data_IF_077304942522
#
_entry.id   IF_077304942522
#
_cell.length_a   1.000
_cell.length_b   1.000
_cell.length_c   1.000
_cell.angle_alpha   90.00
_cell.angle_beta   90.00
_cell.angle_gamma   90.00
#
_symmetry.space_group_name_H-M   'P 1'
#
loop_
_entity.id
_entity.type
_entity.pdbx_description
1 polymer ?
#
# COMPACT_ATOMS: atom_id res chain seq x y z
N UNK A 1 -11.31 32.49 7.24
CA UNK A 1 -9.92 32.77 6.46
C UNK A 1 -9.37 32.05 6.03
N UNK A 2 -8.37 32.19 4.96
CA UNK A 2 -8.22 31.31 3.55
C UNK A 2 -6.80 30.50 4.26
N UNK A 3 -7.05 29.12 3.80
CA UNK A 3 -6.19 28.63 3.36
C UNK A 3 -4.06 29.21 3.56
N UNK A 4 -3.32 29.03 4.18
CA UNK A 4 -2.33 30.00 3.87
C UNK A 4 -1.58 29.55 2.86
N UNK A 5 -1.68 28.23 2.42
CA UNK A 5 -0.74 28.22 0.86
C UNK A 5 -1.27 28.22 -0.53
N UNK A 6 -2.38 28.89 0.07
CA UNK A 6 -3.88 28.98 -1.19
C UNK A 6 -2.95 30.14 -2.32
N UNK A 7 -2.62 30.94 -1.80
CA UNK A 7 -2.45 31.75 -3.03
C UNK A 7 -1.06 31.54 -3.62
N UNK A 8 -0.23 30.73 -3.16
CA UNK A 8 1.00 30.07 -3.89
C UNK A 8 0.58 29.17 -5.22
N UNK A 9 -0.43 28.35 -4.51
CA UNK A 9 -1.30 27.29 -5.58
C UNK A 9 -1.74 27.68 -6.55
N UNK A 10 -2.75 28.93 -6.38
CA UNK A 10 -3.59 29.74 -7.15
C UNK A 10 -2.67 30.79 -8.56
N UNK A 11 -1.32 31.10 -8.07
CA UNK A 11 -0.21 31.71 -8.63
C UNK A 11 0.32 30.53 -9.09
N UNK A 12 0.18 29.49 -9.18
CA UNK A 12 1.50 28.76 -9.79
C UNK A 12 3.44 28.58 -9.03
N UNK A 13 3.13 29.26 -7.91
CA UNK A 13 4.41 29.20 -6.99
C UNK A 13 4.61 28.27 -6.28
N UNK A 14 3.32 27.55 -6.05
CA UNK A 14 3.78 26.30 -5.05
C UNK A 14 4.48 25.06 -5.60
N UNK A 15 5.59 25.04 -5.07
CA UNK A 15 6.57 23.83 -5.79
C UNK A 15 6.18 22.16 -5.09
N UNK A 16 5.77 21.69 -6.11
CA UNK A 16 5.63 20.18 -6.11
C UNK A 16 6.62 19.44 -6.04
N UNK A 17 6.88 18.14 -6.42
CA UNK A 17 8.04 16.89 -5.78
C UNK A 17 8.59 16.95 -7.30
N UNK A 18 7.66 17.21 -8.49
CA UNK A 18 8.49 17.29 -10.14
C UNK A 18 9.25 18.53 -10.64
N UNK A 19 8.11 20.01 -9.52
CA UNK A 19 9.35 21.10 -9.88
C UNK A 19 10.49 21.00 -9.51
N UNK A 20 11.13 19.87 -8.60
CA UNK A 20 12.84 20.30 -8.32
C UNK A 20 13.53 20.31 -9.47
N UNK A 21 14.23 21.18 -9.67
CA UNK A 21 15.06 21.36 -10.75
C UNK A 21 16.54 21.88 -10.41
N UNK A 22 17.70 21.17 -10.43
CA UNK A 22 19.17 21.00 -9.80
C UNK A 22 20.06 20.55 -10.85
N UNK A 23 21.21 21.48 -10.65
CA UNK A 23 22.47 20.87 -11.78
C UNK A 23 22.75 19.34 -11.50
N UNK A 24 23.39 18.65 -12.65
CA UNK A 24 23.38 16.99 -12.78
C UNK A 24 22.84 16.55 -12.11
N UNK A 25 21.71 16.86 -12.43
CA UNK A 25 20.37 15.68 -12.00
C UNK A 25 20.29 14.85 -12.93
N UNK A 26 19.83 13.60 -12.10
CA UNK A 26 19.72 12.59 -12.48
C UNK A 26 18.00 11.86 -12.76
N UNK A 27 17.79 10.88 -14.18
CA UNK A 27 16.48 10.99 -14.00
C UNK A 27 16.49 9.38 -13.85
N UNK A 28 15.53 9.09 -12.95
CA UNK A 28 15.46 7.53 -13.04
C UNK A 28 14.08 7.00 -13.31
N UNK A 29 14.24 6.14 -13.36
CA UNK A 29 13.49 4.81 -13.86
C UNK A 29 13.15 3.61 -13.44
N UNK A 30 12.52 2.74 -12.92
CA UNK A 30 11.97 1.61 -12.40
C UNK A 30 11.93 0.67 -13.24
N UNK A 31 12.15 -0.74 -13.52
CA UNK A 31 11.95 -2.23 -14.17
C UNK A 31 11.38 -2.72 -13.27
N UNK A 32 10.29 -3.39 -13.87
CA UNK A 32 9.13 -4.25 -12.97
C UNK A 32 9.29 -5.35 -13.28
N UNK A 33 8.48 -6.36 -12.48
CA UNK A 33 8.50 -7.65 -12.63
C UNK A 33 7.58 -8.38 -13.61
N UNK A 34 8.31 -9.13 -14.59
CA UNK A 34 7.10 -9.55 -15.44
C UNK A 34 6.41 -10.87 -15.29
N UNK A 35 6.14 -11.02 -13.66
CA UNK A 35 5.48 -12.38 -12.87
C UNK A 35 4.94 -11.57 -11.82
N UNK A 36 3.88 -12.22 -11.91
CA UNK A 36 3.21 -11.78 -10.05
C UNK A 36 4.00 -13.00 -9.44
N UNK A 37 4.55 -13.56 -9.34
CA UNK A 37 5.63 -14.36 -8.40
C UNK A 37 6.15 -15.60 -9.25
N UNK A 38 7.56 -15.34 -8.72
CA UNK A 38 8.72 -15.84 -9.34
C UNK A 38 9.86 -15.94 -8.25
N UNK A 39 10.84 -16.92 -8.47
CA UNK A 39 12.03 -16.50 -8.03
C UNK A 39 12.97 -15.65 -8.69
N UNK A 40 13.52 -14.82 -8.60
CA UNK A 40 14.65 -13.84 -9.62
C UNK A 40 15.86 -14.22 -9.39
N UNK A 41 16.46 -15.37 -10.27
CA UNK A 41 17.48 -15.87 -10.79
C UNK A 41 18.56 -14.78 -10.91
N UNK A 42 18.34 -14.02 -11.91
CA UNK A 42 19.21 -12.98 -12.15
C UNK A 42 18.44 -11.59 -13.20
N UNK A 43 19.36 -10.61 -12.58
CA UNK A 43 19.14 -9.45 -13.41
C UNK A 43 20.31 -8.89 -13.92
N UNK A 44 19.69 -8.66 -15.92
CA UNK A 44 20.61 -8.49 -16.99
C UNK A 44 20.75 -7.24 -17.04
N UNK A 45 21.52 -6.59 -17.04
CA UNK A 45 21.59 -4.70 -17.22
C UNK A 45 23.05 -4.29 -17.98
N UNK A 46 23.67 -5.13 -18.52
CA UNK A 46 24.82 -5.31 -19.49
C UNK A 46 24.31 -4.26 -20.83
N UNK A 47 23.28 -4.76 -21.76
CA UNK A 47 22.65 -3.87 -22.74
C UNK A 47 22.74 -2.48 -22.61
N UNK A 48 21.87 -2.33 -21.15
CA UNK A 48 21.25 -1.19 -20.46
C UNK A 48 22.46 -0.44 -20.28
N UNK A 49 23.30 -0.98 -19.43
CA UNK A 49 24.06 -0.25 -18.88
C UNK A 49 25.23 0.68 -20.30
N UNK A 50 25.44 0.66 -21.50
CA UNK A 50 25.74 0.55 -22.87
C UNK A 50 25.31 1.90 -23.22
N UNK A 51 24.03 2.39 -23.12
CA UNK A 51 23.60 2.98 -23.43
C UNK A 51 23.89 4.38 -23.20
N UNK A 52 23.71 5.20 -24.32
CA UNK A 52 24.19 6.69 -24.36
C UNK A 52 23.63 7.31 -23.16
N UNK A 53 24.16 8.22 -22.40
CA UNK A 53 23.14 8.98 -21.02
C UNK A 53 23.19 7.85 -19.95
N UNK A 54 23.14 6.77 -20.08
CA UNK A 54 23.09 5.85 -18.41
C UNK A 54 24.17 6.15 -18.04
N UNK A 55 23.91 6.50 -16.41
CA UNK A 55 25.08 6.81 -15.99
C UNK A 55 25.15 5.64 -14.66
N UNK A 56 24.44 5.23 -14.54
CA UNK A 56 24.72 3.67 -13.71
C UNK A 56 22.91 2.79 -13.38
N UNK A 57 22.84 1.68 -13.53
CA UNK A 57 21.90 0.71 -13.01
C UNK A 57 22.16 0.23 -11.71
N UNK A 58 21.08 -0.18 -10.81
CA UNK A 58 21.05 -0.39 -9.70
C UNK A 58 19.89 -1.97 -9.26
N UNK A 59 20.55 -2.69 -8.36
CA UNK A 59 19.75 -4.02 -8.05
C UNK A 59 19.70 -3.89 -6.64
N UNK A 60 18.35 -4.94 -5.96
CA UNK A 60 18.40 -5.11 -4.58
C UNK A 60 19.91 -5.46 -4.27
N UNK A 61 20.84 -6.28 -4.90
CA UNK A 61 21.84 -6.74 -4.54
C UNK A 61 23.01 -5.34 -3.96
N UNK A 62 22.76 -3.86 -5.18
CA UNK A 62 23.37 -2.97 -4.53
C UNK A 62 22.94 -2.32 -2.79
N UNK A 63 21.87 -2.48 -2.47
CA UNK A 63 21.45 -2.50 -0.82
C UNK A 63 22.55 -3.03 -0.15
N UNK A 64 23.03 -1.73 0.34
CA UNK A 64 24.16 -2.12 1.65
C UNK A 64 23.87 -2.38 3.19
N UNK A 65 22.30 -1.87 3.52
CA UNK A 65 22.10 -2.24 4.50
C UNK A 65 20.90 -3.57 4.54
N UNK A 66 20.01 -3.39 5.42
CA UNK A 66 18.43 -4.11 5.06
C UNK A 66 18.38 -4.23 4.03
N UNK A 67 17.32 -5.62 3.21
CA UNK A 67 17.24 -5.55 2.00
C UNK A 67 15.38 -5.26 2.12
N UNK A 68 14.82 -5.36 2.81
CA UNK A 68 13.63 -4.82 3.34
C UNK A 68 13.44 -3.95 4.65
N UNK A 69 11.79 -3.54 3.66
CA UNK A 69 11.40 -2.15 4.88
C UNK A 69 9.83 -2.65 5.00
N UNK A 70 9.49 -1.28 6.03
CA UNK A 70 8.16 -1.39 5.71
C UNK A 70 7.41 -0.55 7.40
N UNK A 71 6.43 0.51 7.55
CA UNK A 71 6.05 1.44 8.62
C UNK A 71 5.91 0.71 9.67
N UNK A 72 5.30 -0.61 9.67
CA UNK A 72 4.58 -0.89 10.68
C UNK A 72 5.57 -2.77 11.22
N UNK A 73 5.23 -3.35 9.61
CA UNK A 73 5.37 -4.84 9.28
C UNK A 73 6.72 -4.54 8.45
N UNK A 74 7.85 -5.08 8.72
CA UNK A 74 9.07 -5.11 7.65
C UNK A 74 9.26 -6.14 7.09
N UNK A 75 8.70 -6.09 5.68
CA UNK A 75 8.74 -7.20 4.84
C UNK A 75 8.78 -6.81 3.05
N UNK A 76 8.73 -5.47 2.80
CA UNK A 76 8.43 -5.06 1.78
C UNK A 76 10.07 -5.07 1.16
N UNK A 77 10.21 -5.02 -0.53
CA UNK A 77 11.52 -5.01 -0.45
C UNK A 77 11.21 -3.44 -1.81
N UNK A 78 12.61 -2.66 -1.55
CA UNK A 78 12.37 -1.55 -2.46
C UNK A 78 13.18 -1.55 -3.73
N UNK A 79 13.79 -2.77 -3.90
CA UNK A 79 14.23 -3.22 -4.91
C UNK A 79 13.80 -4.87 -4.88
N UNK A 80 13.05 -5.87 -5.49
CA UNK A 80 13.40 -7.69 -4.65
C UNK A 80 14.49 -7.95 -5.60
N UNK A 81 15.46 -8.74 -5.10
CA UNK A 81 16.39 -9.48 -5.22
C UNK A 81 16.52 -10.91 -5.17
N UNK A 82 15.35 -11.70 -3.74
CA UNK A 82 15.07 -13.01 -4.42
C UNK A 82 14.36 -13.49 -5.39
N UNK A 83 12.75 -12.87 -4.77
CA UNK A 83 11.74 -13.14 -5.64
C UNK A 83 10.54 -12.18 -5.58
N UNK A 84 10.50 -12.19 -6.92
CA UNK A 84 9.00 -11.29 -7.23
C UNK A 84 7.80 -11.76 -6.28
N UNK A 85 6.97 -10.92 -6.24
CA UNK A 85 5.59 -11.44 -4.80
C UNK A 85 4.16 -10.49 -5.64
N UNK A 86 4.06 -9.68 -6.65
CA UNK A 86 3.99 -8.95 -7.64
C UNK A 86 4.13 -8.47 -8.54
N UNK A 87 3.27 -8.15 -9.74
CA UNK A 87 3.66 -7.51 -10.80
C UNK A 87 4.01 -5.96 -10.45
N UNK A 88 4.01 -5.12 -9.90
CA UNK A 88 4.25 -4.04 -9.30
C UNK A 88 6.05 -4.10 -8.71
N UNK A 89 6.74 -5.48 -8.26
CA UNK A 89 7.76 -5.12 -7.81
C UNK A 89 8.88 -4.96 -8.81
N UNK A 90 9.62 -3.85 -7.87
CA UNK A 90 10.55 -3.44 -8.88
C UNK A 90 11.70 -3.82 -8.48
N UNK A 91 12.63 -4.80 -10.33
CA UNK A 91 13.64 -5.72 -9.98
C UNK A 91 15.08 -4.48 -10.37
N UNK A 92 15.20 -3.40 -10.91
CA UNK A 92 16.03 -2.93 -10.99
C UNK A 92 15.87 -1.23 -11.23
N UNK A 93 16.70 -0.15 -10.79
CA UNK A 93 16.29 1.18 -11.41
C UNK A 93 17.46 1.69 -12.08
N UNK A 94 17.26 2.45 -12.96
CA UNK A 94 18.02 2.93 -14.46
C UNK A 94 18.26 4.57 -13.81
N UNK A 95 19.67 4.77 -13.58
CA UNK A 95 19.74 6.47 -13.69
C UNK A 95 20.02 7.03 -15.04
N UNK A 96 19.66 7.96 -15.96
CA UNK A 96 20.33 8.59 -17.12
C UNK A 96 20.58 9.85 -16.86
N UNK A 97 20.71 10.73 -17.57
CA UNK A 97 21.10 12.34 -17.78
C UNK A 97 19.96 12.51 -18.20
N UNK A 98 18.94 12.12 -18.71
CA UNK A 98 17.31 12.36 -18.97
C UNK A 98 16.33 11.40 -18.63
N UNK A 99 15.43 11.99 -18.66
CA UNK A 99 13.93 11.03 -18.53
C UNK A 99 14.16 9.78 -19.95
N UNK A 100 14.24 10.24 -21.24
CA UNK A 100 14.22 9.74 -22.33
C UNK A 100 15.17 8.53 -22.34
N UNK A 101 16.57 9.05 -21.92
CA UNK A 101 17.29 7.74 -21.48
C UNK A 101 17.16 6.78 -20.84
N UNK A 102 16.93 7.43 -19.63
CA UNK A 102 16.91 6.50 -18.26
C UNK A 102 15.01 5.44 -18.65
N UNK A 103 14.30 5.73 -19.75
CA UNK A 103 13.15 5.21 -20.43
C UNK A 103 13.83 4.21 -21.45
N UNK A 104 14.64 4.62 -21.81
CA UNK A 104 14.83 3.56 -23.03
C UNK A 104 15.58 2.15 -22.60
N UNK A 105 16.29 3.56 -22.18
CA UNK A 105 17.84 1.53 -21.24
C UNK A 105 16.61 0.74 -20.45
N UNK A 106 15.88 1.29 -19.55
CA UNK A 106 14.70 0.29 -18.33
C UNK A 106 14.06 -0.53 -19.42
N UNK A 107 13.63 -0.40 -20.97
CA UNK A 107 13.10 -1.10 -21.72
C UNK A 107 14.49 -2.16 -22.08
N UNK A 108 15.73 -2.59 -21.86
CA UNK A 108 16.59 -3.11 -22.57
C UNK A 108 17.25 -3.92 -20.74
N UNK A 109 16.90 -3.43 -19.49
CA UNK A 109 17.02 -4.42 -18.53
C UNK A 109 16.33 -6.13 -18.66
N UNK A 110 16.62 -7.36 -18.41
CA UNK A 110 15.67 -8.47 -18.48
C UNK A 110 16.39 -9.11 -17.17
N UNK A 111 15.52 -10.26 -16.89
CA UNK A 111 15.89 -10.93 -15.70
C UNK A 111 15.28 -12.28 -16.45
N UNK A 112 15.98 -13.27 -15.55
CA UNK A 112 15.75 -14.94 -14.87
C UNK A 112 14.84 -15.28 -14.53
N UNK A 113 13.45 -15.64 -14.63
CA UNK A 113 12.81 -16.49 -13.44
C UNK A 113 12.37 -17.52 -13.87
N UNK A 114 12.20 -18.37 -12.46
CA UNK A 114 11.64 -19.78 -12.20
C UNK A 114 9.81 -19.08 -11.72
N UNK A 115 9.05 -18.99 -12.64
CA UNK A 115 7.56 -18.76 -12.39
C UNK A 115 7.22 -19.48 -10.84
N UNK A 116 6.49 -18.97 -10.09
CA UNK A 116 5.61 -19.88 -8.70
C UNK A 116 3.95 -19.56 -9.22
N UNK A 117 3.10 -20.78 -8.60
CA UNK A 117 1.76 -20.84 -8.84
C UNK A 117 1.62 -18.89 -7.76
N UNK A 118 0.37 -18.87 -8.59
CA UNK A 118 -0.04 -17.28 -7.90
C UNK A 118 -1.04 -17.72 -7.06
N UNK A 119 -1.63 -17.00 -5.93
CA UNK A 119 -2.47 -17.02 -5.38
C UNK A 119 -3.52 -15.67 -5.36
N UNK A 120 -4.11 -15.54 -6.10
CA UNK A 120 -5.11 -14.54 -6.03
C UNK A 120 -6.42 -14.05 -5.60
N UNK A 121 -6.47 -15.02 -4.46
CA UNK A 121 -7.62 -14.29 -3.64
C UNK A 121 -7.76 -15.05 -2.26
N UNK A 122 -7.96 -14.00 -0.85
CA UNK A 122 -7.47 -14.36 0.70
C UNK A 122 -8.19 -15.85 0.59
N UNK A 123 -9.08 -16.11 0.08
CA UNK A 123 -9.82 -17.68 0.41
C UNK A 123 -8.66 -18.45 -0.61
N UNK A 124 -8.22 -18.75 -1.29
CA UNK A 124 -7.65 -19.46 -2.02
C UNK A 124 -6.14 -19.11 -1.53
N UNK A 125 -5.64 -17.96 -1.03
CA UNK A 125 -4.64 -17.84 -0.07
C UNK A 125 -4.47 -18.89 1.52
N UNK A 126 -5.76 -18.68 1.98
CA UNK A 126 -6.07 -19.33 3.24
C UNK A 126 -6.43 -21.37 3.20
N UNK A 127 -6.77 -21.71 1.82
CA UNK A 127 -6.72 -22.60 1.78
C UNK A 127 -5.16 -23.75 1.39
N UNK A 128 -3.90 -22.96 1.10
CA UNK A 128 -3.00 -23.27 -0.13
C UNK A 128 -1.63 -23.07 1.48
N UNK A 129 -1.29 -24.35 0.62
CA UNK A 129 0.00 -24.53 1.43
C UNK A 129 0.89 -23.43 1.10
N UNK A 130 1.36 -22.97 -0.40
CA UNK A 130 2.04 -22.59 -0.72
C UNK A 130 2.45 -21.04 0.62
N UNK A 131 3.17 -20.52 0.77
CA UNK A 131 3.56 -18.93 1.68
C UNK A 131 3.76 -18.19 0.63
N UNK A 132 3.15 -16.82 0.64
CA UNK A 132 3.63 -15.64 0.03
C UNK A 132 5.02 -15.15 1.26
N UNK A 133 4.91 -14.97 1.74
CA UNK A 133 5.61 -14.98 3.41
C UNK A 133 5.74 -15.97 3.94
N UNK A 134 6.84 -16.42 4.50
CA UNK A 134 7.34 -17.55 5.65
C UNK A 134 7.03 -16.67 6.67
N UNK A 135 6.81 -15.54 7.18
CA UNK A 135 6.58 -15.05 8.74
C UNK A 135 5.43 -14.85 8.46
N UNK A 136 4.35 -15.19 7.50
CA UNK A 136 2.88 -15.25 7.75
C UNK A 136 2.56 -17.09 7.64
N UNK A 137 2.11 -17.53 8.79
CA UNK A 137 1.81 -18.85 8.67
C UNK A 137 0.01 -18.55 7.97
N UNK A 138 -0.21 -19.57 7.01
CA UNK A 138 -1.10 -19.70 6.17
C UNK A 138 -1.65 -18.40 5.14
N UNK A 139 -0.37 -17.76 5.69
CA UNK A 139 -0.64 -16.20 4.34
C UNK A 139 -1.33 -15.34 5.23
N UNK A 140 -1.77 -15.60 6.92
CA UNK A 140 -2.69 -14.47 7.26
C UNK A 140 -1.18 -13.41 7.81
N UNK A 141 -1.56 -12.68 7.78
CA UNK A 141 -0.79 -11.27 8.07
C UNK A 141 -1.54 -10.33 9.40
N UNK A 142 -2.69 -10.34 9.77
CA UNK A 142 -3.39 -10.07 10.37
C UNK A 142 -4.87 -10.60 10.80
N UNK A 143 -5.03 -10.70 12.26
CA UNK A 143 -6.27 -11.11 12.58
C UNK A 143 -7.24 -10.29 13.62
N UNK A 144 -7.87 -9.90 13.62
CA UNK A 144 -8.59 -9.37 14.28
C UNK A 144 -9.94 -9.83 15.09
N UNK A 145 -10.36 -10.21 16.50
CA UNK A 145 -11.90 -10.49 17.03
C UNK A 145 -12.32 -9.90 17.80
N UNK A 146 -13.48 -9.01 17.27
CA UNK A 146 -13.90 -8.44 18.45
C UNK A 146 -15.85 -9.35 18.99
N UNK A 147 -15.33 -10.03 20.15
CA UNK A 147 -16.36 -10.68 20.94
C UNK A 147 -17.12 -9.53 21.92
N UNK A 148 -18.66 -9.68 21.73
CA UNK A 148 -19.13 -9.17 23.16
C UNK A 148 -20.51 -10.44 23.46
N UNK A 149 -20.42 -10.99 24.10
CA UNK A 149 -21.70 -11.61 24.46
C UNK A 149 -21.69 -13.16 23.78
N UNK A 150 -22.65 -13.65 23.07
CA UNK A 150 -22.99 -15.07 22.48
C UNK A 150 -23.39 -14.84 21.63
N UNK A 151 -23.05 -14.25 19.97
CA UNK A 151 -23.77 -14.25 18.89
C UNK A 151 -25.05 -15.60 18.18
N UNK A 152 -24.11 -16.31 18.53
CA UNK A 152 -25.09 -17.83 18.34
C UNK A 152 -25.98 -17.95 19.17
N UNK A 153 -26.27 -17.50 20.17
CA UNK A 153 -27.56 -17.72 20.84
C UNK A 153 -27.92 -16.37 20.26
N UNK A 154 -27.96 -15.31 20.26
CA UNK A 154 -28.22 -13.75 19.60
C UNK A 154 -29.15 -14.34 18.60
N UNK A 155 -28.57 -14.68 17.79
CA UNK A 155 -28.96 -15.19 16.61
C UNK A 155 -30.39 -16.20 16.22
N UNK A 156 -29.82 -17.36 17.19
CA UNK A 156 -30.81 -17.87 17.39
C UNK A 156 -32.21 -17.34 17.84
N UNK A 157 -32.22 -16.37 19.04
CA UNK A 157 -33.37 -15.94 19.47
C UNK A 157 -33.73 -14.90 18.79
N UNK A 158 -33.12 -14.46 17.93
CA UNK A 158 -33.61 -13.30 16.93
C UNK A 158 -34.65 -13.84 15.65
N UNK A 159 -36.02 -12.94 16.02
CA UNK A 159 -37.48 -13.13 15.03
C UNK A 159 -36.88 -12.81 13.48
N UNK A 160 -35.59 -12.35 13.03
CA UNK A 160 -35.19 -12.68 11.90
C UNK A 160 -33.70 -12.23 11.56
N UNK A 161 -32.96 -13.11 11.34
CA UNK A 161 -31.80 -13.63 10.53
C UNK A 161 -31.76 -12.91 9.09
N UNK A 162 -30.72 -12.10 9.05
CA UNK A 162 -30.10 -12.14 7.76
C UNK A 162 -28.95 -12.23 7.32
N UNK A 163 -28.67 -13.41 6.44
CA UNK A 163 -27.12 -13.70 5.62
C UNK A 163 -26.83 -12.96 4.42
N UNK A 164 -25.78 -12.71 4.15
CA UNK A 164 -25.22 -11.90 3.28
C UNK A 164 -24.47 -11.87 2.86
N UNK A 165 -23.41 -11.25 1.47
CA UNK A 165 -22.62 -11.61 1.31
C UNK A 165 -22.26 -10.38 0.20
N UNK A 166 -21.16 -9.80 0.86
CA UNK A 166 -20.30 -8.55 -0.15
C UNK A 166 -19.14 -9.08 -0.27
N UNK A 167 -18.63 -8.24 -0.99
CA UNK A 167 -16.99 -7.48 -1.73
C UNK A 167 -16.96 -6.24 -2.68
N UNK A 168 -16.27 -5.54 -1.82
CA UNK A 168 -15.38 -4.35 -2.30
C UNK A 168 -14.45 -4.35 -3.30
N UNK A 169 -14.09 -3.71 -4.13
CA UNK A 169 -13.30 -3.78 -4.97
C UNK A 169 -11.80 -2.90 -4.95
N UNK A 170 -10.62 -3.35 -5.46
CA UNK A 170 -9.38 -2.45 -5.21
C UNK A 170 -9.98 -1.28 -6.25
N UNK A 171 -9.40 0.00 -5.23
CA UNK A 171 -9.64 0.99 -5.33
C UNK A 171 -8.51 2.01 -5.23
N UNK A 172 -8.04 2.66 -6.30
CA UNK A 172 -6.57 3.70 -5.95
C UNK A 172 -7.11 4.70 -5.74
N UNK A 173 -6.31 5.76 -4.83
CA UNK A 173 -5.99 6.90 -4.25
C UNK A 173 -6.08 7.90 -5.55
N UNK A 174 -5.68 7.68 -6.87
CA UNK A 174 -5.69 8.68 -7.78
C UNK A 174 -5.34 10.30 -7.47
N UNK A 175 -4.71 10.68 -6.37
CA UNK A 175 -3.98 11.72 -6.56
C UNK A 175 -3.61 12.42 -7.42
N UNK A 176 -4.14 13.93 -8.04
CA UNK A 176 -3.55 14.39 -9.48
C UNK A 176 -1.84 14.19 -9.36
N UNK A 177 -1.05 14.80 -8.16
CA UNK A 177 0.14 14.54 -8.53
C UNK A 177 0.88 13.14 -8.51
N UNK A 178 1.62 12.56 -8.78
CA UNK A 178 2.11 11.42 -8.66
C UNK A 178 2.99 11.57 -8.05
N UNK A 179 3.83 10.55 -7.60
CA UNK A 179 4.89 10.61 -6.55
C UNK A 179 6.09 10.94 -7.25
N UNK A 180 6.86 11.84 -6.35
CA UNK A 180 7.96 12.30 -7.05
C UNK A 180 8.80 12.16 -5.90
N UNK A 181 10.01 12.03 -5.78
CA UNK A 181 11.07 12.65 -4.73
C UNK A 181 12.60 12.82 -5.47
N UNK A 182 12.91 13.74 -5.31
CA UNK A 182 14.78 13.85 -4.85
C UNK A 182 15.96 13.80 -4.08
N UNK A 183 16.45 12.85 -4.43
CA UNK A 183 17.39 12.75 -3.21
C UNK A 183 18.69 13.39 -3.50
N UNK A 184 19.34 14.71 -2.86
CA UNK A 184 20.24 15.46 -2.72
C UNK A 184 21.67 14.69 -1.71
N UNK A 185 22.60 13.95 -2.77
CA UNK A 185 23.57 13.80 -1.73
C UNK A 185 24.66 14.65 -1.19
N UNK A 186 25.35 14.84 -0.33
CA UNK A 186 26.60 15.83 0.40
C UNK A 186 27.44 15.32 -0.49
N UNK A 187 28.42 16.35 -0.61
CA UNK A 187 29.46 16.90 -1.51
C UNK A 187 30.61 16.65 -0.09
N UNK A 188 30.37 16.42 1.49
CA UNK A 188 31.30 17.16 2.40
C UNK A 188 31.36 15.28 3.37
N UNK A 189 30.28 14.64 3.53
CA UNK A 189 30.12 13.37 3.78
C UNK A 189 29.10 12.72 3.16
N UNK A 190 28.45 11.41 4.03
CA UNK A 190 28.28 10.34 3.87
C UNK A 190 26.05 11.22 3.79
N UNK A 191 25.75 12.01 3.31
CA UNK A 191 24.55 12.75 4.09
C UNK A 191 23.23 12.73 2.84
N UNK A 192 22.21 12.61 3.56
CA UNK A 192 21.18 12.51 1.97
C UNK A 192 20.19 13.89 2.54
N UNK A 193 19.90 14.34 2.12
CA UNK A 193 18.74 15.48 1.79
C UNK A 193 17.35 15.47 0.52
N UNK A 194 16.50 14.82 1.34
CA UNK A 194 15.47 14.02 0.15
C UNK A 194 14.41 15.04 0.18
N UNK A 195 14.04 15.19 -0.97
CA UNK A 195 12.81 16.93 -1.47
C UNK A 195 12.10 15.64 -1.79
N UNK A 196 10.45 15.92 -1.69
CA UNK A 196 9.33 15.59 -2.85
C UNK A 196 7.74 15.49 -1.72
N UNK A 197 7.34 14.77 -2.34
CA UNK A 197 6.12 14.50 -2.30
C UNK A 197 5.49 12.82 -0.81
N UNK A 198 5.62 13.36 0.44
CA UNK A 198 5.37 12.47 1.02
C UNK A 198 4.49 12.57 2.18
N UNK A 199 3.95 12.25 2.85
CA UNK A 199 2.59 12.22 3.90
C UNK A 199 3.49 11.85 5.40
N UNK A 200 4.37 11.20 5.40
CA UNK A 200 5.46 10.60 6.76
C UNK A 200 6.83 10.13 6.41
N UNK A 201 7.42 11.62 6.39
CA UNK A 201 8.91 11.87 6.40
C UNK A 201 9.74 11.23 7.70
N UNK A 202 9.41 11.06 8.85
CA UNK A 202 9.95 10.30 9.55
C UNK A 202 10.14 9.41 9.53
N UNK A 203 9.39 8.28 8.76
CA UNK A 203 9.27 6.61 8.79
C UNK A 203 10.12 6.72 7.25
N UNK A 204 10.04 6.94 6.38
CA UNK A 204 11.34 7.67 5.54
C UNK A 204 12.10 7.23 5.66
N UNK A 205 12.82 8.52 7.05
CA UNK A 205 14.12 8.18 7.32
C UNK A 205 14.56 6.92 8.07
N UNK A 206 13.54 6.34 8.63
CA UNK A 206 13.99 5.05 9.23
C UNK A 206 14.45 3.91 8.07
N UNK A 207 13.92 3.89 7.28
CA UNK A 207 13.78 2.62 6.42
C UNK A 207 15.11 3.06 5.59
N UNK A 208 15.57 4.44 5.29
CA UNK A 208 16.50 5.23 4.61
C UNK A 208 17.95 4.36 5.32
N UNK A 209 17.48 4.80 6.65
CA UNK A 209 18.86 4.95 7.48
C UNK A 209 19.23 3.32 7.48
N UNK A 210 18.07 2.21 7.63
CA UNK A 210 18.32 0.90 7.48
C UNK A 210 19.02 0.16 6.56
N UNK A 211 18.37 0.34 5.48
CA UNK A 211 18.74 0.14 4.33
C UNK A 211 20.04 0.66 3.74
N UNK A 212 19.98 1.67 3.37
CA UNK A 212 21.02 2.62 3.29
C UNK A 212 22.31 2.47 4.06
N UNK A 213 22.70 1.98 5.39
CA UNK A 213 23.43 1.79 6.43
C UNK A 213 23.77 3.29 6.75
N UNK A 214 23.11 4.23 6.47
CA UNK A 214 23.56 5.99 7.13
C UNK A 214 22.93 6.29 8.02
N UNK A 215 23.60 7.10 9.14
CA UNK A 215 22.92 7.34 10.54
C UNK A 215 21.83 8.31 10.26
N UNK A 216 20.88 7.89 10.88
CA UNK A 216 19.60 8.63 11.01
C UNK A 216 19.78 10.63 11.34
N UNK A 217 20.98 11.02 11.60
CA UNK A 217 20.81 12.43 11.54
C UNK A 217 21.85 12.87 10.46
N UNK A 218 22.30 12.04 9.49
CA UNK A 218 22.64 12.23 7.91
C UNK A 218 21.37 12.23 7.00
N UNK A 219 20.32 12.12 7.38
CA UNK A 219 19.56 12.20 6.74
C UNK A 219 18.29 12.83 6.79
N UNK A 220 18.10 14.20 6.18
CA UNK A 220 17.13 15.17 6.05
C UNK A 220 16.15 15.01 4.94
N UNK A 221 14.97 15.06 5.63
CA UNK A 221 13.90 15.01 4.57
C UNK A 221 13.27 16.95 4.94
N UNK A 222 13.20 17.08 3.62
CA UNK A 222 12.85 18.29 3.45
C UNK A 222 10.95 18.67 2.32
N UNK A 223 10.31 18.26 2.78
CA UNK A 223 8.72 17.74 2.13
C UNK A 223 8.52 19.06 1.48
N UNK A 224 8.29 18.79 0.15
CA UNK A 224 7.30 19.53 -0.86
C UNK A 224 5.98 20.15 -0.56
N UNK A 225 5.37 20.41 -1.53
CA UNK A 225 4.18 20.69 -1.31
C UNK A 225 3.54 19.42 -1.82
N UNK A 226 2.61 19.00 -1.27
CA UNK A 226 2.17 17.93 -1.49
C UNK A 226 0.66 17.64 -2.62
N UNK A 227 0.40 17.28 -3.78
CA UNK A 227 -0.73 17.16 -4.58
C UNK A 227 -1.82 16.45 -4.38
N UNK A 228 -1.84 16.23 -2.91
CA UNK A 228 -2.96 15.09 -2.49
C UNK A 228 -2.00 13.77 -2.23
N UNK A 229 -2.75 12.65 -1.31
CA UNK A 229 -2.50 11.43 -1.08
C UNK A 229 -3.16 10.69 -0.65
N UNK A 230 -4.09 11.17 0.32
CA UNK A 230 -5.02 10.23 0.58
C UNK A 230 -4.73 8.63 1.23
N UNK A 231 -3.46 9.16 1.85
CA UNK A 231 -2.80 7.40 3.09
C UNK A 231 -2.28 6.89 1.48
N UNK A 232 -1.95 7.17 0.22
CA UNK A 232 -0.93 6.41 -0.64
C UNK A 232 0.53 7.39 -0.33
N UNK A 233 0.78 8.06 -0.40
CA UNK A 233 2.06 8.40 -0.29
C UNK A 233 2.82 8.45 0.98
N UNK A 234 3.05 6.90 1.74
CA UNK A 234 3.35 6.95 2.75
C UNK A 234 4.30 5.82 2.35
N UNK A 235 4.45 4.42 2.23
CA UNK A 235 5.29 3.13 2.19
C UNK A 235 5.79 3.66 0.18
N UNK A 236 4.77 4.03 0.03
CA UNK A 236 5.10 4.19 -2.08
C UNK A 236 6.51 5.27 -2.11
N UNK A 237 5.90 6.74 -1.33
CA UNK A 237 7.26 7.82 -1.45
C UNK A 237 8.57 7.42 -0.61
N UNK A 238 8.62 6.28 0.79
CA UNK A 238 9.33 5.82 1.27
C UNK A 238 10.47 4.76 0.32
N UNK A 239 9.58 3.68 -0.35
CA UNK A 239 10.51 2.74 -1.66
C UNK A 239 11.19 3.63 -2.41
N UNK A 240 10.62 4.83 -3.05
CA UNK A 240 11.60 5.80 -3.96
C UNK A 240 12.40 6.55 -3.56
N UNK A 241 12.23 6.91 -2.16
CA UNK A 241 12.99 7.14 -1.41
C UNK A 241 14.70 6.99 -1.16
N UNK A 242 14.29 5.34 -0.71
CA UNK A 242 15.33 4.65 -1.07
C UNK A 242 16.24 4.28 -2.04
N UNK A 243 15.49 3.85 -3.06
CA UNK A 243 15.70 4.17 -4.53
C UNK A 243 16.74 5.18 -5.17
N UNK A 244 16.13 6.24 -4.79
CA UNK A 244 17.06 7.88 -5.58
C UNK A 244 18.10 7.82 -4.30
N UNK A 245 17.44 7.97 -3.30
CA UNK A 245 18.97 7.69 -2.53
C UNK A 245 20.08 6.87 -2.48
N UNK A 246 19.88 5.74 -2.58
CA UNK A 246 20.92 4.37 -3.22
C UNK A 246 21.60 5.24 -4.38
N UNK A 247 20.90 5.40 -5.78
CA UNK A 247 21.87 6.18 -6.83
C UNK A 247 22.47 8.02 -6.37
N UNK A 248 22.03 8.47 -5.40
CA UNK A 248 22.54 9.60 -5.04
C UNK A 248 23.88 9.52 -4.42
N UNK A 249 23.86 8.35 -3.11
CA UNK A 249 24.87 8.19 -2.68
C UNK A 249 26.51 7.20 -3.54
N UNK A 250 25.66 5.94 -4.57
CA UNK A 250 26.72 5.67 -5.50
C UNK A 250 27.18 6.63 -6.62
N UNK A 251 26.99 7.48 -7.33
CA UNK A 251 27.00 8.58 -8.15
C UNK A 251 27.43 10.26 -7.23
N UNK A 252 27.16 10.27 -6.19
CA UNK A 252 27.75 11.51 -5.79
C UNK A 252 26.96 12.92 -6.40
N UNK A 253 25.59 12.44 -7.43
CA UNK A 253 24.43 13.36 -7.94
C UNK A 253 23.19 13.32 -7.15
N UNK A 254 22.76 14.86 -7.75
CA UNK A 254 21.06 14.74 -7.26
C UNK A 254 20.48 13.13 -8.57
N UNK A 255 19.53 12.85 -7.34
CA UNK A 255 18.80 11.88 -8.35
C UNK A 255 17.43 12.17 -8.17
N UNK A 256 16.22 12.39 -9.38
CA UNK A 256 14.66 12.50 -9.09
C UNK A 256 14.47 11.41 -10.08
N UNK A 257 13.36 10.85 -9.13
CA UNK A 257 12.38 9.98 -9.17
C UNK A 257 11.12 10.15 -9.16
N UNK A 258 10.43 10.36 -10.32
CA UNK A 258 9.09 10.91 -10.63
C UNK A 258 8.29 9.61 -11.65
N UNK A 259 7.36 9.11 -10.87
CA UNK A 259 6.42 8.19 -11.50
C UNK A 259 5.85 8.97 -12.89
N UNK A 260 5.60 8.10 -13.66
CA UNK A 260 4.23 8.07 -14.64
C UNK A 260 2.95 8.24 -13.89
N UNK A 261 1.89 8.20 -14.10
CA UNK A 261 0.34 7.82 -13.99
C UNK A 261 0.09 6.58 -14.01
N UNK A 262 0.64 5.81 -15.05
CA UNK A 262 0.79 4.52 -15.50
C UNK A 262 1.44 3.20 -14.22
N UNK A 263 2.94 3.97 -13.77
CA UNK A 263 3.92 3.39 -12.99
C UNK A 263 3.43 3.96 -11.46
N UNK A 264 2.73 4.71 -11.31
CA UNK A 264 1.99 5.33 -10.02
C UNK A 264 0.78 4.22 -9.88
N UNK A 265 0.00 3.62 -10.35
CA UNK A 265 -0.75 2.80 -10.61
C UNK A 265 -0.92 1.31 -10.39
N UNK A 266 0.88 1.19 -10.90
CA UNK A 266 0.97 0.02 -11.06
C UNK A 266 1.69 -0.62 -9.93
N UNK A 267 3.00 0.50 -9.18
CA UNK A 267 3.16 0.23 -8.21
C UNK A 267 3.06 0.51 -6.51
N UNK A 268 2.07 1.71 -6.44
CA UNK A 268 1.49 2.15 -5.16
C UNK A 268 0.65 1.12 -4.53
N UNK A 269 0.74 1.05 -3.80
CA UNK A 269 -0.48 -0.17 -2.69
C UNK A 269 -1.47 0.66 -3.00
N UNK A 270 -3.15 -0.12 -2.99
CA UNK A 270 -4.34 0.19 -2.89
C UNK A 270 -5.05 0.44 -2.18
N UNK A 271 -6.00 0.32 -1.52
CA UNK A 271 -7.57 -0.18 -0.67
C UNK A 271 -7.32 -0.93 -0.79
N UNK A 272 -7.60 -2.06 0.56
CA UNK A 272 -7.82 -3.25 0.56
C UNK A 272 -9.39 -3.86 0.38
N UNK A 273 -9.95 -4.66 -1.29
CA UNK A 273 -10.66 -5.13 -1.24
C UNK A 273 -10.89 -6.19 -0.10
N UNK A 274 -12.05 -6.38 0.28
CA UNK A 274 -13.07 -7.01 1.47
C UNK A 274 -14.00 -7.64 1.40
N UNK A 275 -13.95 -9.12 1.52
CA UNK A 275 -15.15 -10.02 1.14
C UNK A 275 -15.86 -10.26 2.79
N UNK A 276 -16.90 -9.93 2.59
CA UNK A 276 -17.70 -10.32 3.77
C UNK A 276 -18.50 -11.28 3.45
N UNK A 277 -18.90 -11.95 4.89
CA UNK A 277 -20.36 -12.94 5.23
C UNK A 277 -20.32 -12.50 6.45
N UNK A 278 -21.78 -11.77 6.37
CA UNK A 278 -22.65 -11.35 7.49
C UNK A 278 -24.08 -12.05 7.28
N UNK A 279 -24.11 -12.31 8.72
CA UNK A 279 -25.21 -12.52 9.34
C UNK A 279 -26.09 -11.55 10.38
N UNK A 280 -26.75 -10.98 10.26
CA UNK A 280 -27.99 -9.69 11.44
C UNK A 280 -28.89 -10.16 11.61
N UNK A 281 -29.11 -10.17 12.84
CA UNK A 281 -29.90 -11.47 13.36
C UNK A 281 -30.37 -9.89 14.61
N UNK A 282 -32.06 -9.75 13.92
CA UNK A 282 -33.26 -8.78 14.92
C UNK A 282 -34.13 -9.08 15.28
N UNK A 283 -34.90 -7.93 16.10
CA UNK A 283 -36.41 -8.62 16.33
C UNK A 283 -37.29 -7.76 15.28
N UNK A 284 -38.61 -8.23 15.48
CA UNK A 284 -39.58 -7.36 14.46
C UNK A 284 -40.31 -6.15 14.47
N UNK A 285 -39.68 -5.49 15.52
CA UNK A 285 -39.53 -4.20 15.70
C UNK A 285 -38.44 -3.23 14.75
N UNK A 286 -37.37 -4.33 14.60
CA UNK A 286 -36.33 -3.37 14.31
C UNK A 286 -35.15 -3.31 15.06
N UNK A 287 -35.05 -3.90 16.37
CA UNK A 287 -34.49 -4.22 17.20
C UNK A 287 -32.87 -4.46 17.11
N UNK A 288 -31.88 -4.60 16.60
CA UNK A 288 -30.38 -5.62 16.57
C UNK A 288 -30.15 -6.03 17.90
N UNK A 289 -30.24 -7.66 17.58
CA UNK A 289 -30.01 -8.42 19.03
C UNK A 289 -28.25 -9.09 18.47
N UNK A 290 -28.00 -9.04 17.38
CA UNK A 290 -26.80 -9.93 17.26
C UNK A 290 -26.17 -9.54 15.79
N UNK A 291 -24.82 -9.48 16.02
CA UNK A 291 -23.88 -9.72 14.85
C UNK A 291 -23.00 -10.65 14.51
N UNK A 292 -22.97 -11.67 13.27
CA UNK A 292 -21.71 -12.23 13.21
C UNK A 292 -21.06 -11.51 12.03
N UNK A 293 -20.00 -11.37 11.96
CA UNK A 293 -18.84 -10.75 10.38
C UNK A 293 -17.90 -12.31 10.29
N UNK A 294 -17.79 -12.90 9.24
CA UNK A 294 -16.47 -13.08 8.95
C UNK A 294 -16.15 -11.86 7.48
N UNK A 295 -14.49 -11.58 7.56
CA UNK A 295 -14.02 -10.22 6.61
C UNK A 295 -13.00 -10.94 6.14
N UNK A 296 -12.94 -11.24 5.24
CA UNK A 296 -11.51 -11.37 4.83
C UNK A 296 -10.56 -10.33 3.64
N UNK A 297 -9.90 -9.71 3.89
CA UNK A 297 -9.02 -8.89 3.61
C UNK A 297 -7.92 -9.15 3.00
N UNK A 298 -7.76 -8.70 1.40
CA UNK A 298 -7.15 -9.17 0.49
C UNK A 298 -6.04 -7.90 0.58
N UNK A 299 -4.80 -8.69 1.50
CA UNK A 299 -3.90 -7.60 1.88
C UNK A 299 -2.62 -7.45 0.47
N UNK A 300 -2.85 -8.09 -0.57
CA UNK A 300 -1.59 -8.77 -1.50
C UNK A 300 0.09 -8.94 -1.04
N UNK A 301 0.80 -8.40 -1.76
CA UNK A 301 1.63 -9.30 -1.68
C UNK A 301 2.99 -9.09 -0.25
N UNK A 302 2.26 -7.89 0.38
CA UNK A 302 3.16 -7.17 1.39
C UNK A 302 1.99 -6.64 2.71
N UNK A 303 2.56 -6.92 3.67
CA UNK A 303 1.76 -6.92 4.93
C UNK A 303 1.21 -5.11 5.00
N UNK A 304 2.20 -4.17 4.81
CA UNK A 304 2.08 -3.15 4.71
C UNK A 304 0.96 -2.74 6.07
N UNK A 305 -0.01 -1.98 6.21
CA UNK A 305 -1.05 -1.40 7.10
C UNK A 305 -1.91 -2.33 6.61
N UNK A 306 -2.05 -4.09 6.39
CA UNK A 306 -2.88 -5.09 6.54
C UNK A 306 -3.84 -5.09 7.96
N UNK A 307 -3.05 -5.15 8.93
CA UNK A 307 -3.02 -5.58 10.41
C UNK A 307 -4.54 -4.76 11.19
N UNK A 308 -3.12 -3.12 11.00
CA UNK A 308 -4.51 -2.12 11.17
C UNK A 308 -6.00 -1.69 9.77
N UNK A 309 -5.68 -2.20 9.58
CA UNK A 309 -7.01 -2.04 9.10
C UNK A 309 -7.64 -3.04 9.10
N UNK A 310 -7.97 -4.43 9.52
CA UNK A 310 -8.25 -5.66 9.54
C UNK A 310 -8.74 -4.84 11.02
N UNK A 311 -7.85 -3.91 12.50
CA UNK A 311 -8.30 -4.24 13.32
C UNK A 311 -9.42 -3.01 13.28
N UNK A 312 -9.38 -1.68 12.36
CA UNK A 312 -10.32 -1.14 11.69
C UNK A 312 -11.83 -1.58 11.33
N UNK A 313 -11.75 -2.64 10.30
CA UNK A 313 -12.71 -3.17 9.78
C UNK A 313 -13.89 -3.78 11.08
N UNK A 314 -12.77 -4.48 12.14
CA UNK A 314 -13.62 -5.31 12.89
C UNK A 314 -14.18 -3.99 14.02
N UNK A 315 -13.32 -3.39 14.67
CA UNK A 315 -13.49 -2.45 15.70
C UNK A 315 -14.56 -1.35 15.41
N UNK A 316 -14.65 -0.86 13.78
CA UNK A 316 -15.83 0.05 13.47
C UNK A 316 -16.50 -0.40 12.91
N UNK A 317 -16.81 -1.88 12.51
CA UNK A 317 -17.35 -2.55 11.59
C UNK A 317 -18.90 -2.94 11.61
N UNK A 318 -19.27 -3.30 12.87
CA UNK A 318 -20.28 -3.18 13.38
C UNK A 318 -21.43 -2.18 13.20
N UNK A 319 -20.38 -0.31 13.01
CA UNK A 319 -21.18 0.63 12.60
C UNK A 319 -21.84 1.13 14.69
N UNK A 320 -22.44 2.51 13.90
CA UNK A 320 -22.63 3.32 15.07
C UNK A 320 -23.91 2.43 16.10
N UNK A 321 -24.08 1.36 16.05
CA UNK A 321 -25.16 0.46 16.54
C UNK A 321 -25.36 -0.05 18.02
N UNK A 322 -26.20 -0.26 18.71
CA UNK A 322 -26.41 -1.07 19.32
C UNK A 322 -26.90 -2.98 19.11
N UNK A 323 -25.89 -3.64 19.83
CA UNK A 323 -26.17 -5.15 19.41
C UNK A 323 -26.00 -5.41 21.05
N UNK A 324 -26.73 -6.35 21.39
CA UNK A 324 -26.53 -7.41 22.51
C UNK A 324 -25.06 -8.48 22.62
N UNK A 325 -24.87 -8.96 20.99
CA UNK A 325 -24.12 -10.13 21.49
C UNK A 325 -23.32 -9.69 19.79
N UNK A 326 -22.19 -9.92 19.59
CA UNK A 326 -21.38 -9.37 18.12
C UNK A 326 -20.06 -10.33 17.95
N UNK A 327 -19.77 -10.83 17.00
CA UNK A 327 -18.87 -12.10 16.76
C UNK A 327 -18.39 -11.52 15.42
N UNK A 328 -17.04 -10.05 15.46
CA UNK A 328 -16.72 -9.95 14.47
C UNK A 328 -15.05 -10.06 13.87
N UNK A 329 -15.00 -11.04 13.62
CA UNK A 329 -13.78 -11.24 13.03
C UNK A 329 -12.91 -10.86 11.39
N UNK A 330 -12.40 -10.35 11.41
CA UNK A 330 -11.18 -9.47 10.56
C UNK A 330 -9.86 -10.26 9.81
N UNK A 331 -10.05 -11.06 9.02
CA UNK A 331 -8.63 -11.53 8.83
C UNK A 331 -7.92 -10.97 7.67
N UNK A 332 -6.74 -10.68 7.38
CA UNK A 332 -5.88 -9.88 6.60
C UNK A 332 -4.81 -11.16 5.74
N UNK A 333 -5.05 -11.52 4.56
CA UNK A 333 -4.86 -12.52 4.18
C UNK A 333 -3.44 -11.69 2.87
N UNK A 334 -2.24 -12.53 2.91
CA UNK A 334 -1.11 -11.97 1.78
C UNK A 334 -1.60 -12.78 0.49
N UNK A 335 -1.49 -12.30 -0.74
CA UNK A 335 -2.21 -12.60 -1.82
C UNK A 335 -1.17 -12.27 -2.99
N UNK A 336 -0.88 -12.57 -4.24
CA UNK A 336 -0.05 -12.20 -5.30
C UNK A 336 -0.25 -11.31 -6.23
N UNK A 337 -1.81 -10.46 -5.52
CA UNK A 337 -2.50 -8.98 -5.80
C UNK A 337 -1.72 -7.37 -5.62
N UNK A 338 -1.78 -6.65 -5.92
CA UNK A 338 -1.14 -5.45 -6.15
C UNK A 338 -1.65 -5.54 -4.36
N UNK A 339 0.03 -5.20 -3.52
CA UNK A 339 -0.31 -4.76 -1.75
C UNK A 339 -1.12 -3.79 -1.70
N UNK A 340 -1.77 -3.86 -0.73
CA UNK A 340 -2.89 -2.22 -0.03
C UNK A 340 -2.10 -2.83 1.55
N UNK A 341 -2.55 -0.88 1.54
CA UNK A 341 -2.30 0.12 2.69
C UNK A 341 -3.71 0.52 3.19
N UNK A 342 -2.91 1.72 3.38
CA UNK A 342 -3.37 3.34 3.84
C UNK A 342 -4.11 3.50 3.00
N UNK A 343 -5.52 3.51 3.04
CA UNK A 343 -6.09 4.65 2.32
C UNK A 343 -7.56 5.70 3.02
N UNK A 344 -7.79 6.71 3.05
CA UNK A 344 -8.68 7.59 3.49
C UNK A 344 -9.68 6.94 3.66
N UNK A 345 -9.89 6.58 5.16
CA UNK A 345 -11.44 5.64 5.95
C UNK A 345 -11.27 4.30 6.18
N UNK A 346 -9.56 4.27 6.07
CA UNK A 346 -9.09 2.93 6.48
C UNK A 346 -9.58 1.92 7.05
N UNK A 347 -10.31 0.87 6.37
CA UNK A 347 -10.84 -0.55 6.76
C UNK A 347 -12.62 -0.07 6.94
N UNK A 348 -12.56 1.01 7.48
CA UNK A 348 -14.29 1.13 7.97
C UNK A 348 -14.91 1.23 6.21
N UNK A 349 -14.33 1.93 5.90
CA UNK A 349 -15.85 2.49 4.49
C UNK A 349 -16.50 1.03 3.95
N UNK A 350 -15.12 -0.05 4.01
CA UNK A 350 -15.85 -0.82 3.26
C UNK A 350 -16.49 -1.92 3.97
N UNK A 351 -16.24 -2.09 5.32
CA UNK A 351 -17.16 -2.90 6.37
C UNK A 351 -18.44 -1.83 6.48
N UNK A 352 -18.57 -0.67 6.83
CA UNK A 352 -19.51 0.29 6.41
C UNK A 352 -20.43 0.08 5.29
N UNK A 353 -20.07 -0.38 4.16
CA UNK A 353 -20.52 -0.59 2.67
C UNK A 353 -21.21 -1.76 2.86
N UNK A 354 -20.60 -3.04 3.88
CA UNK A 354 -21.50 -4.38 3.94
C UNK A 354 -22.52 -4.40 4.82
N UNK A 355 -22.29 -3.59 6.18
CA UNK A 355 -23.38 -2.98 6.97
C UNK A 355 -24.06 -2.64 6.53
N UNK A 356 -24.28 -1.46 6.08
CA UNK A 356 -25.14 -0.49 6.00
C UNK A 356 -26.14 -0.76 4.68
N UNK A 357 -25.74 -1.38 4.05
CA UNK A 357 -26.61 -2.84 3.15
C UNK A 357 -27.41 -3.73 3.17
N UNK A 358 -26.62 -4.10 4.46
CA UNK A 358 -27.44 -5.59 5.17
C UNK A 358 -28.62 -4.63 5.74
N UNK A 359 -28.46 -3.79 6.72
CA UNK A 359 -29.06 -2.62 7.33
C UNK A 359 -30.14 -2.10 6.31
N UNK A 360 -30.02 -1.62 5.14
CA UNK A 360 -31.38 -1.15 4.41
C UNK A 360 -32.11 -2.26 3.77
N UNK A 361 -31.61 -3.14 3.39
CA UNK A 361 -32.14 -4.53 2.90
C UNK A 361 -32.82 -5.16 4.27
N UNK A 362 -33.04 -5.33 5.92
CA UNK A 362 -33.59 -5.59 6.79
C UNK A 362 -34.83 -5.04 6.69
N UNK A 363 -34.35 -3.77 6.68
CA UNK A 363 -35.54 -2.82 6.64
C UNK A 363 -36.52 -2.76 5.78
N UNK A 364 -36.13 -3.56 4.52
CA UNK A 364 -37.13 -3.58 3.56
C UNK A 364 -38.25 -4.76 4.06
N UNK A 365 -37.21 -5.99 4.30
CA UNK A 365 -37.85 -6.87 5.00
C UNK A 365 -38.94 -7.01 5.93
N UNK A 366 -39.06 -5.99 6.86
CA UNK A 366 -39.97 -5.42 7.72
C UNK A 366 -40.93 -4.49 7.75
N UNK A 367 -40.50 -3.98 6.28
CA UNK A 367 -41.95 -2.60 6.04
C UNK A 367 -40.92 -1.50 6.91
N UNK A 368 -40.02 -0.95 7.25
CA UNK A 368 -39.75 0.01 7.67
C UNK A 368 -38.93 0.75 6.72
N UNK A 369 -38.63 2.23 7.14
CA UNK A 369 -37.89 2.97 6.03
C UNK A 369 -36.32 2.41 7.26
N UNK A 370 -35.28 3.11 5.95
CA UNK A 370 -33.94 2.51 6.29
C UNK A 370 -33.44 3.88 7.12
N UNK A 371 -34.23 4.69 7.88
CA UNK A 371 -33.70 5.94 8.43
C UNK A 371 -34.58 5.76 9.94
N UNK A 372 -35.68 5.10 10.37
CA UNK A 372 -36.09 4.51 11.19
C UNK A 372 -35.76 3.51 12.32
N UNK A 373 -35.09 2.47 11.37
CA UNK A 373 -34.34 1.07 12.11
C UNK A 373 -33.22 1.35 12.63
N UNK A 374 -32.69 2.56 12.05
CA UNK A 374 -30.92 2.87 12.14
C UNK A 374 -31.13 4.04 13.37
N UNK A 375 -32.46 4.46 13.77
CA UNK A 375 -33.19 5.38 15.01
C UNK A 375 -33.03 4.56 16.57
N UNK A 376 -33.65 3.79 16.15
CA UNK A 376 -33.71 2.57 17.20
C UNK A 376 -32.27 2.22 17.87
#
# INVERSE_FOLDING_TARGET
MGRIDARAKVTGRAEFGADVRLPDLLYLKGVYSQYAHANLLAVHTEEAEKMPGVVCIVTGKDIPGERIFGELYIDQCAIAYDRVRYLGDVIAVVAAESQAEADAAAALVTADYEPLPILGSPRQALESDLLINENCPKNICGEVVVNKGDAEKGLAESDIVLKRNYKSAYIDHAYLEPESITAVPSRMRPELTILGSTQAPYNARISIHRMLNLPMSQIIFRPSTVGGSFGGKIETAEAMAIRAGLIALKTGRPAQYTLTREDSMRESYKRHPIEFDIELGASKEGVFKSLRVQAYLDGGAYTNMSPPVAYKTATLGSGPYRYDDVDYKATAVLTNNVHTGSMRGFGTPQALFALENTIDELAEELGMSPADIRRK
#
